data_IF_192505008529
#
_entry.id   IF_192505008529
#
_cell.length_a   1.000
_cell.length_b   1.000
_cell.length_c   1.000
_cell.angle_alpha   90.00
_cell.angle_beta   90.00
_cell.angle_gamma   90.00
#
_symmetry.space_group_name_H-M   'P 1'
#
loop_
_entity.id
_entity.type
_entity.pdbx_description
1 polymer ?
#
# COMPACT_ATOMS: atom_id res chain seq x y z
N UNK A 1 -24.48 24.84 0.36
CA UNK A 1 -23.52 23.68 1.03
C UNK A 1 -24.09 22.53 1.71
N UNK A 2 -25.53 22.55 1.21
CA UNK A 2 -26.49 21.26 1.83
C UNK A 2 -26.32 20.24 0.41
N UNK A 3 -26.49 20.76 -1.04
CA UNK A 3 -26.52 20.23 -1.97
C UNK A 3 -25.65 19.66 -2.24
N UNK A 4 -23.96 19.71 -1.48
CA UNK A 4 -23.01 19.00 -2.04
C UNK A 4 -22.79 17.98 -0.92
N UNK A 5 -23.40 17.86 0.28
CA UNK A 5 -23.59 16.73 0.85
C UNK A 5 -24.66 15.76 0.55
N UNK A 6 -26.37 16.08 -0.03
CA UNK A 6 -26.52 15.08 -0.28
C UNK A 6 -26.70 14.52 -1.66
N UNK A 7 -25.93 15.56 -2.49
CA UNK A 7 -25.35 14.55 -3.81
C UNK A 7 -24.08 13.24 -3.32
N UNK A 8 -22.80 13.72 -2.60
CA UNK A 8 -22.04 12.37 -2.22
C UNK A 8 -23.05 11.60 -1.40
N UNK A 9 -23.60 11.66 -0.74
CA UNK A 9 -24.93 10.73 -0.14
C UNK A 9 -25.56 9.74 -1.49
N UNK A 10 -25.90 10.44 -2.37
CA UNK A 10 -26.72 9.64 -3.36
C UNK A 10 -25.87 9.01 -4.43
N UNK A 11 -24.82 9.28 -4.33
CA UNK A 11 -23.86 8.38 -5.14
C UNK A 11 -23.06 7.23 -4.16
N UNK A 12 -23.22 7.49 -2.28
CA UNK A 12 -22.98 6.22 -2.19
C UNK A 12 -23.92 5.24 -1.93
N UNK A 13 -25.44 5.78 -2.07
CA UNK A 13 -26.73 4.77 -2.29
C UNK A 13 -27.27 3.88 -3.49
N UNK A 14 -26.24 4.38 -4.68
CA UNK A 14 -26.50 3.74 -5.88
C UNK A 14 -25.35 2.67 -6.07
N UNK A 15 -24.25 2.29 -5.18
CA UNK A 15 -23.70 0.94 -5.37
C UNK A 15 -23.60 0.31 -4.26
N UNK A 16 -24.64 -0.17 -3.45
CA UNK A 16 -24.73 -0.74 -1.85
C UNK A 16 -26.37 -0.99 -1.65
N UNK A 17 -27.17 -1.86 -2.75
CA UNK A 17 -28.11 -3.17 -1.99
C UNK A 17 -27.32 -4.21 -1.15
N UNK A 18 -26.46 -3.96 -0.52
CA UNK A 18 -25.75 -5.10 0.74
C UNK A 18 -27.06 -5.92 1.22
N UNK A 19 -27.19 -6.86 0.45
CA UNK A 19 -27.65 -8.32 1.77
C UNK A 19 -27.13 -8.33 2.86
N UNK A 20 -28.20 -8.48 4.03
CA UNK A 20 -28.13 -8.50 5.42
C UNK A 20 -26.93 -9.69 5.49
N UNK A 21 -26.97 -10.44 4.91
CA UNK A 21 -25.73 -11.96 5.10
C UNK A 21 -24.61 -11.10 5.10
N UNK A 22 -24.40 -9.73 4.48
CA UNK A 22 -22.82 -9.70 3.60
C UNK A 22 -22.43 -8.47 4.94
N UNK A 23 -23.10 -8.20 5.95
CA UNK A 23 -22.88 -7.50 7.34
C UNK A 23 -22.24 -8.56 8.12
N UNK A 24 -22.75 -9.67 7.88
CA UNK A 24 -22.37 -10.24 9.40
C UNK A 24 -20.53 -11.30 9.06
N UNK A 25 -19.73 -10.46 8.52
CA UNK A 25 -18.69 -11.06 8.40
C UNK A 25 -17.83 -9.61 8.02
N UNK A 26 -18.01 -8.03 8.03
CA UNK A 26 -17.29 -7.57 7.83
C UNK A 26 -16.65 -6.73 9.19
N UNK A 27 -15.31 -6.90 9.49
CA UNK A 27 -14.21 -7.09 10.04
C UNK A 27 -13.83 -5.27 10.36
N UNK A 28 -13.85 -4.71 11.28
CA UNK A 28 -13.18 -3.60 11.65
C UNK A 28 -11.80 -3.07 10.56
N UNK A 29 -11.85 -2.32 10.22
CA UNK A 29 -10.64 -2.00 9.19
C UNK A 29 -9.11 -1.88 9.96
N UNK A 30 -9.60 -1.38 11.15
CA UNK A 30 -8.10 -1.68 12.39
C UNK A 30 -7.90 -3.22 12.52
N UNK A 31 -9.19 -3.96 13.04
CA UNK A 31 -8.52 -5.51 13.36
C UNK A 31 -8.01 -6.43 12.04
N UNK A 32 -8.21 -5.75 10.96
CA UNK A 32 -7.99 -6.33 9.34
C UNK A 32 -6.55 -5.92 9.43
N UNK A 33 -6.62 -4.44 9.85
CA UNK A 33 -4.58 -3.99 9.65
C UNK A 33 -4.10 -4.73 11.17
N UNK A 34 -4.41 -4.74 11.87
CA UNK A 34 -3.51 -5.88 13.40
C UNK A 34 -3.30 -6.89 12.77
N UNK A 35 -4.09 -7.38 12.05
CA UNK A 35 -4.45 -9.17 12.05
C UNK A 35 -2.97 -9.06 11.20
N UNK A 36 -3.21 -8.65 9.83
CA UNK A 36 -2.30 -8.58 8.33
C UNK A 36 -0.72 -8.19 9.43
N UNK A 37 -0.76 -7.33 10.18
CA UNK A 37 0.42 -6.52 10.89
C UNK A 37 1.39 -7.98 11.36
N UNK A 38 0.21 -8.96 12.38
CA UNK A 38 0.45 -9.23 12.86
C UNK A 38 1.19 -11.07 12.37
N UNK A 39 0.53 -11.41 11.29
CA UNK A 39 0.69 -12.08 10.57
C UNK A 39 2.33 -11.73 9.58
N UNK A 40 2.10 -10.63 9.09
CA UNK A 40 3.54 -10.27 8.77
C UNK A 40 5.02 -10.01 9.43
N UNK A 41 4.52 -9.38 10.45
CA UNK A 41 5.83 -9.66 11.68
C UNK A 41 6.01 -11.15 11.77
N UNK A 42 5.51 -12.12 12.01
CA UNK A 42 5.05 -13.52 12.83
C UNK A 42 6.39 -13.91 11.31
N UNK A 43 6.02 -13.52 9.68
CA UNK A 43 6.50 -14.33 8.75
C UNK A 43 8.00 -13.70 9.26
N UNK A 44 8.15 -12.80 8.78
CA UNK A 44 9.62 -11.78 8.80
C UNK A 44 10.66 -12.23 9.97
N UNK A 45 9.96 -12.34 11.41
CA UNK A 45 10.74 -12.72 12.61
C UNK A 45 11.43 -14.45 12.27
N UNK A 46 10.18 -15.20 11.57
CA UNK A 46 11.23 -16.62 11.20
C UNK A 46 11.99 -16.21 10.68
N UNK A 47 11.57 -15.83 9.22
CA UNK A 47 12.98 -15.30 8.31
C UNK A 47 14.24 -14.99 8.25
N UNK A 48 14.20 -13.84 9.58
CA UNK A 48 15.07 -13.23 9.92
C UNK A 48 15.94 -14.32 10.85
N UNK A 49 15.04 -15.23 11.96
CA UNK A 49 15.58 -15.73 12.69
C UNK A 49 16.33 -17.12 11.83
N UNK A 50 15.81 -17.61 10.84
CA UNK A 50 16.57 -18.63 10.03
C UNK A 50 17.31 -17.90 9.63
N UNK A 51 17.25 -16.89 9.07
CA UNK A 51 18.71 -16.42 8.15
C UNK A 51 19.63 -16.33 9.40
N UNK A 52 19.63 -15.75 10.46
CA UNK A 52 20.80 -15.71 11.68
C UNK A 52 21.31 -17.22 11.97
N UNK A 53 20.66 -17.77 11.90
CA UNK A 53 20.61 -18.92 12.42
C UNK A 53 21.41 -20.15 11.81
N UNK A 54 21.65 -19.76 10.18
CA UNK A 54 21.89 -20.67 9.51
C UNK A 54 22.91 -19.98 8.54
N UNK A 55 22.85 -18.90 8.27
CA UNK A 55 24.11 -17.94 7.56
C UNK A 55 24.90 -17.05 8.47
N UNK A 56 24.64 -16.67 9.37
CA UNK A 56 25.08 -15.53 10.25
C UNK A 56 25.40 -16.35 11.40
N UNK A 57 25.40 -17.78 11.67
CA UNK A 57 26.18 -18.11 12.83
C UNK A 57 28.09 -17.91 12.26
N UNK A 58 28.25 -17.96 13.76
CA UNK A 58 29.93 -17.88 14.08
C UNK A 58 30.64 -19.01 13.56
N UNK A 59 29.80 -20.23 12.96
CA UNK A 59 30.18 -21.47 12.55
C UNK A 59 30.87 -21.13 10.62
N UNK A 60 30.16 -20.16 10.19
CA UNK A 60 29.97 -20.01 9.03
C UNK A 60 30.73 -18.51 8.47
N UNK A 61 31.48 -17.61 9.54
CA UNK A 61 32.64 -16.67 9.38
C UNK A 61 32.73 -15.75 10.20
N UNK A 62 32.60 -14.37 9.83
CA UNK A 62 32.24 -12.73 10.83
C UNK A 62 30.99 -12.62 11.07
N UNK A 63 30.66 -12.67 12.65
CA UNK A 63 29.35 -12.40 12.88
C UNK A 63 28.44 -11.25 11.78
N UNK A 64 27.76 -11.44 12.74
CA UNK A 64 26.78 -9.88 11.87
C UNK A 64 27.40 -8.45 12.60
N UNK A 65 27.64 -8.85 13.82
CA UNK A 65 27.52 -7.30 14.37
C UNK A 65 29.35 -6.86 13.79
N UNK A 66 30.47 -8.10 13.59
CA UNK A 66 31.97 -7.82 12.93
C UNK A 66 31.54 -7.13 11.73
N UNK A 67 30.80 -7.91 11.13
CA UNK A 67 30.28 -6.83 9.39
C UNK A 67 29.94 -5.86 9.41
N UNK A 68 28.50 -5.51 10.32
CA UNK A 68 28.18 -4.08 10.80
C UNK A 68 29.20 -2.83 11.52
N UNK A 69 30.50 -3.42 12.03
CA UNK A 69 31.45 -3.16 12.71
C UNK A 69 32.29 -2.04 11.45
N UNK A 70 33.19 -3.35 10.76
CA UNK A 70 33.68 -3.53 9.19
C UNK A 70 32.67 -2.17 8.77
N UNK A 71 31.62 -2.46 8.16
CA UNK A 71 30.82 -1.09 7.68
C UNK A 71 30.64 0.34 8.29
N UNK A 72 31.06 0.26 9.59
CA UNK A 72 31.05 1.93 10.14
C UNK A 72 29.78 2.03 10.71
N UNK A 73 28.98 1.05 10.60
CA UNK A 73 27.28 0.79 11.43
C UNK A 73 27.46 -0.21 12.79
N UNK A 74 26.63 0.02 13.43
CA UNK A 74 25.94 -0.62 14.59
C UNK A 74 24.94 -1.66 14.69
N UNK A 75 24.80 -2.13 16.14
CA UNK A 75 23.47 -2.89 15.92
C UNK A 75 21.79 -2.01 16.45
N UNK A 76 22.65 -1.04 17.53
CA UNK A 76 21.73 0.29 17.95
C UNK A 76 21.34 1.10 16.18
N UNK A 77 22.26 1.88 15.85
CA UNK A 77 21.82 2.44 14.53
C UNK A 77 20.51 1.80 13.55
N UNK A 78 20.69 0.10 13.30
CA UNK A 78 20.77 -0.79 12.80
C UNK A 78 18.69 -0.97 13.36
N UNK A 79 19.06 -1.26 15.08
CA UNK A 79 17.65 -1.14 15.51
C UNK A 79 16.75 0.28 15.63
N UNK A 80 17.28 1.60 15.54
CA UNK A 80 16.32 2.25 15.43
C UNK A 80 16.45 3.25 13.97
N UNK A 81 16.65 2.55 13.26
CA UNK A 81 16.10 2.59 11.45
C UNK A 81 15.17 1.57 11.17
N UNK A 82 15.93 -0.09 11.65
CA UNK A 82 14.41 -0.83 12.11
C UNK A 82 12.76 -0.02 12.54
N UNK A 83 12.99 0.42 14.03
CA UNK A 83 11.85 1.33 14.68
C UNK A 83 11.04 2.12 13.61
N UNK A 84 12.59 3.18 13.17
CA UNK A 84 11.65 3.97 12.12
C UNK A 84 11.11 3.11 11.25
N UNK A 85 11.40 2.18 10.58
CA UNK A 85 10.72 1.68 9.19
C UNK A 85 9.31 1.07 9.56
N UNK A 86 9.46 0.22 10.89
CA UNK A 86 8.11 -0.46 11.16
C UNK A 86 7.37 1.15 11.92
N UNK A 87 7.53 2.07 12.31
CA UNK A 87 6.46 3.18 12.21
C UNK A 87 6.05 4.17 10.89
N UNK A 88 6.70 3.83 9.95
CA UNK A 88 6.24 4.42 9.02
C UNK A 88 5.24 3.86 8.08
N UNK A 89 5.99 2.35 8.25
CA UNK A 89 4.54 1.56 7.67
C UNK A 89 3.92 1.18 8.60
N UNK A 90 3.49 1.45 9.79
CA UNK A 90 2.10 0.85 10.73
C UNK A 90 1.33 2.10 10.52
N UNK A 91 1.77 3.19 10.22
CA UNK A 91 1.25 4.34 9.90
C UNK A 91 0.53 4.66 8.73
N UNK A 92 1.67 3.96 7.31
CA UNK A 92 0.83 3.57 6.40
C UNK A 92 -0.01 2.85 5.72
N UNK A 93 0.16 1.48 6.86
CA UNK A 93 -1.41 0.18 6.52
C UNK A 93 -2.42 0.68 7.59
N UNK A 94 -2.38 1.74 8.52
CA UNK A 94 -3.32 2.46 8.96
C UNK A 94 -4.16 3.48 8.65
N UNK A 95 -3.55 4.02 7.70
CA UNK A 95 -4.08 4.95 6.39
C UNK A 95 -4.98 4.29 5.19
N UNK A 96 -3.75 3.14 4.79
CA UNK A 96 -4.46 2.19 3.94
C UNK A 96 -5.98 1.92 4.23
N UNK A 97 -6.01 1.24 5.18
CA UNK A 97 -7.19 0.46 5.49
C UNK A 97 -8.36 1.41 6.26
N UNK A 98 -7.76 2.48 6.26
CA UNK A 98 -9.43 3.71 7.07
C UNK A 98 -9.41 4.00 5.48
N UNK A 99 -8.61 4.27 4.41
CA UNK A 99 -8.97 4.61 3.40
C UNK A 99 -9.89 3.52 1.95
N UNK A 100 -9.46 2.45 2.46
CA UNK A 100 -10.01 1.27 1.65
C UNK A 100 -11.94 0.95 1.52
N UNK A 101 -11.76 1.18 3.51
CA UNK A 101 -13.81 1.33 3.33
C UNK A 101 -14.26 2.45 2.61
N UNK A 102 -13.19 3.37 2.27
CA UNK A 102 -13.76 5.12 1.76
C UNK A 102 -14.16 4.76 0.08
N UNK A 103 -13.36 4.38 -0.91
CA UNK A 103 -12.89 4.21 -2.15
C UNK A 103 -13.23 2.81 -2.82
N UNK A 104 -13.01 1.80 -1.76
CA UNK A 104 -13.36 0.37 -2.31
C UNK A 104 -11.90 -0.19 -2.97
N UNK A 105 -12.15 -1.48 -3.07
CA UNK A 105 -11.17 -2.41 -2.94
C UNK A 105 -10.28 -2.03 -4.74
N UNK A 106 -10.72 -2.20 -5.65
CA UNK A 106 -10.09 -1.93 -6.39
C UNK A 106 -9.30 -0.51 -6.77
N UNK A 107 -9.95 1.04 -6.28
CA UNK A 107 -9.40 2.13 -6.18
C UNK A 107 -8.21 2.02 -4.78
N UNK A 108 -8.09 1.70 -4.25
CA UNK A 108 -7.57 1.25 -3.13
C UNK A 108 -5.96 0.24 -3.44
N UNK A 109 -6.59 -0.89 -4.66
CA UNK A 109 -5.30 -1.24 -5.40
C UNK A 109 -4.59 -1.18 -6.40
N UNK A 110 -5.11 0.37 -7.11
CA UNK A 110 -4.27 1.45 -7.92
C UNK A 110 -3.73 2.21 -6.72
N UNK A 111 -3.98 3.03 -5.94
CA UNK A 111 -3.18 3.61 -5.16
C UNK A 111 -2.17 2.77 -4.55
N UNK A 112 -2.36 1.51 -3.89
CA UNK A 112 -1.53 0.47 -4.01
C UNK A 112 0.02 0.77 -5.07
N UNK A 113 -0.31 0.28 -6.13
CA UNK A 113 0.04 0.41 -7.04
C UNK A 113 0.90 1.51 -7.57
N UNK A 114 0.36 2.64 -7.49
CA UNK A 114 1.24 4.15 -7.48
C UNK A 114 2.22 4.02 -6.51
N UNK A 115 1.89 3.64 -5.11
CA UNK A 115 2.89 3.83 -3.79
C UNK A 115 4.12 2.99 -4.22
N UNK A 116 4.21 1.82 -4.91
CA UNK A 116 4.78 1.04 -5.84
C UNK A 116 6.02 1.62 -6.06
N UNK A 117 5.42 1.94 -7.62
CA UNK A 117 6.44 2.97 -8.29
C UNK A 117 6.69 4.32 -7.66
N UNK A 118 6.39 4.75 -7.18
CA UNK A 118 6.94 5.49 -6.20
C UNK A 118 8.22 5.57 -5.56
N UNK A 119 8.00 4.30 -4.36
CA UNK A 119 9.20 3.76 -3.82
C UNK A 119 9.78 3.40 -4.64
N UNK A 120 9.91 2.24 -5.95
CA UNK A 120 10.85 2.42 -7.21
C UNK A 120 11.74 2.80 -7.47
N UNK A 121 10.66 4.22 -7.64
CA UNK A 121 11.55 5.62 -8.53
C UNK A 121 12.41 6.38 -7.70
N UNK A 122 12.07 6.16 -6.23
CA UNK A 122 12.73 7.12 -5.16
C UNK A 122 14.16 6.04 -4.80
N UNK A 123 13.70 4.81 -4.45
CA UNK A 123 14.85 3.78 -4.74
C UNK A 123 15.93 4.19 -5.44
N UNK A 124 15.60 4.22 -6.92
CA UNK A 124 16.70 4.42 -7.52
C UNK A 124 17.29 5.69 -7.94
N UNK A 125 16.84 6.80 -7.27
CA UNK A 125 17.58 8.34 -7.23
C UNK A 125 18.53 8.03 -6.42
N UNK A 126 17.76 7.18 -5.04
CA UNK A 126 18.69 7.85 -3.77
C UNK A 126 19.81 6.70 -3.22
N UNK A 127 19.71 5.55 -3.93
CA UNK A 127 19.98 4.21 -3.32
C UNK A 127 20.72 3.57 -4.28
N UNK A 128 20.69 4.05 -5.48
CA UNK A 128 21.52 3.38 -6.92
C UNK A 128 23.14 3.71 -6.76
N UNK A 129 23.55 4.21 -5.74
CA UNK A 129 25.18 4.70 -5.36
C UNK A 129 25.39 3.52 -4.72
N UNK A 130 24.58 2.76 -3.54
CA UNK A 130 25.01 2.03 -2.33
C UNK A 130 24.74 0.70 -3.16
N UNK A 131 23.64 0.52 -3.72
CA UNK A 131 23.20 -1.05 -4.30
C UNK A 131 22.51 -1.09 -5.54
N UNK A 132 23.35 -1.74 -6.28
CA UNK A 132 22.79 -2.15 -7.71
C UNK A 132 21.58 -2.64 -7.80
N UNK A 133 21.47 -3.34 -7.16
CA UNK A 133 19.71 -3.96 -7.17
C UNK A 133 18.55 -2.56 -7.17
N UNK A 134 18.65 -1.70 -6.88
CA UNK A 134 18.11 -0.53 -6.88
C UNK A 134 18.07 0.64 -8.37
N UNK A 135 18.91 0.60 -8.60
CA UNK A 135 19.58 1.03 -10.05
C UNK A 135 17.94 1.02 -10.97
N UNK A 136 17.59 2.16 -11.88
CA UNK A 136 16.68 1.92 -13.05
C UNK A 136 17.23 1.71 -14.08
N UNK A 137 16.46 -0.19 -14.61
CA UNK A 137 16.85 -0.16 -15.91
C UNK A 137 16.20 0.12 -17.02
N UNK A 138 16.25 -0.41 -17.84
CA UNK A 138 14.92 -0.04 -19.47
C UNK A 138 14.04 -1.01 -19.17
N UNK A 139 14.04 -1.90 -18.68
CA UNK A 139 12.73 -2.99 -18.35
C UNK A 139 11.76 -2.47 -17.21
N UNK A 140 12.25 -1.77 -16.19
CA UNK A 140 12.39 -1.50 -14.92
C UNK A 140 11.12 -0.13 -15.19
N UNK A 141 11.70 0.72 -16.18
CA UNK A 141 11.35 2.01 -16.74
C UNK A 141 9.96 1.52 -17.68
N UNK A 142 9.99 0.71 -18.34
CA UNK A 142 9.03 -0.08 -19.16
C UNK A 142 7.66 -0.47 -18.15
N UNK A 143 7.94 -1.40 -17.31
CA UNK A 143 7.05 -1.70 -15.77
C UNK A 143 6.60 -0.49 -15.83
N UNK A 144 7.14 0.56 -15.01
CA UNK A 144 6.47 1.64 -14.91
C UNK A 144 5.82 2.53 -15.19
N UNK A 145 6.06 3.01 -16.75
CA UNK A 145 5.49 2.91 -17.94
C UNK A 145 3.91 2.86 -18.18
N UNK A 146 3.80 1.22 -18.26
CA UNK A 146 2.73 0.35 -18.25
C UNK A 146 1.68 0.21 -17.01
N UNK A 147 2.09 0.52 -15.74
CA UNK A 147 1.72 0.94 -14.67
C UNK A 147 0.91 1.90 -14.77
N UNK A 148 1.68 2.69 -15.06
CA UNK A 148 1.10 4.62 -15.53
C UNK A 148 0.08 4.65 -16.34
N UNK A 149 0.35 4.79 -17.81
CA UNK A 149 -0.72 4.13 -17.99
C UNK A 149 -2.21 3.48 -17.42
N UNK A 150 -2.05 1.92 -16.86
CA UNK A 150 -3.00 1.14 -16.27
C UNK A 150 -3.97 2.04 -15.40
N UNK A 151 -3.51 3.24 -14.23
CA UNK A 151 -4.19 3.43 -14.05
C UNK A 151 -4.23 4.96 -14.71
N UNK A 152 -3.77 5.77 -14.84
CA UNK A 152 -4.87 6.72 -15.76
C UNK A 152 -5.76 6.31 -16.95
N UNK A 153 -5.82 5.27 -17.48
CA UNK A 153 -7.21 4.69 -18.20
C UNK A 153 -8.29 4.29 -16.85
N UNK A 154 -7.74 3.26 -15.57
CA UNK A 154 -8.42 3.59 -15.14
C UNK A 154 -9.31 4.72 -14.42
N UNK A 155 -8.47 5.58 -13.87
CA UNK A 155 -9.11 7.18 -13.90
C UNK A 155 -9.84 7.70 -14.60
N UNK A 156 -9.66 7.68 -15.62
CA UNK A 156 -10.47 7.91 -17.18
C UNK A 156 -11.91 7.55 -17.17
N UNK A 157 -11.97 5.52 -17.35
CA UNK A 157 -12.52 5.20 -16.70
C UNK A 157 -13.74 5.46 -15.80
N UNK A 158 -13.31 5.70 -14.43
CA UNK A 158 -14.13 6.21 -13.15
C UNK A 158 -14.55 7.75 -13.82
N UNK A 159 -13.93 8.82 -14.06
CA UNK A 159 -14.63 9.71 -13.91
C UNK A 159 -15.44 9.73 -15.28
N UNK A 160 -15.37 9.14 -16.14
CA UNK A 160 -16.71 8.93 -17.50
C UNK A 160 -17.85 8.27 -16.94
N UNK A 161 -17.86 7.22 -15.96
CA UNK A 161 -18.53 6.71 -15.34
C UNK A 161 -19.21 7.53 -14.25
N UNK A 162 -18.63 8.27 -13.50
CA UNK A 162 -19.29 9.24 -12.92
C UNK A 162 -20.09 10.47 -13.39
N UNK A 163 -19.88 10.83 -14.81
CA UNK A 163 -20.38 12.05 -15.38
C UNK A 163 -21.87 11.07 -15.41
N UNK A 164 -21.86 9.56 -16.46
CA UNK A 164 -23.39 9.26 -16.27
C UNK A 164 -24.10 8.73 -15.80
N UNK A 165 -23.66 8.06 -14.60
CA UNK A 165 -24.66 8.17 -13.03
C UNK A 165 -24.95 9.88 -12.53
N UNK A 166 -24.23 11.04 -12.72
CA UNK A 166 -24.64 12.12 -12.32
C UNK A 166 -26.10 12.33 -13.48
N UNK A 167 -25.84 12.01 -14.74
CA UNK A 167 -26.99 12.33 -15.91
C UNK A 167 -28.23 11.63 -15.51
N UNK A 168 -27.95 10.47 -15.23
CA UNK A 168 -29.20 9.46 -14.98
C UNK A 168 -30.07 9.46 -13.69
N UNK A 169 -28.89 10.30 -12.82
CA UNK A 169 -29.55 10.81 -11.53
C UNK A 169 -30.30 11.99 -11.53
N UNK A 170 -30.08 13.09 -12.40
CA UNK A 170 -30.64 14.07 -13.11
C UNK A 170 -31.59 14.12 -13.41
N UNK A 171 -31.93 13.37 -14.79
CA UNK A 171 -33.55 13.05 -15.25
C UNK A 171 -34.01 11.93 -14.56
N UNK A 172 -33.84 11.38 -13.56
CA UNK A 172 -34.86 10.40 -12.70
C UNK A 172 -35.59 11.55 -11.52
N UNK A 173 -34.75 12.98 -11.17
CA UNK A 173 -35.62 13.78 -10.37
C UNK A 173 -36.14 14.55 -10.86
N UNK A 174 -36.48 14.58 -12.27
CA UNK A 174 -37.74 15.85 -12.37
C UNK A 174 -38.81 14.95 -12.39
N UNK A 175 -39.61 16.13 -10.81
CA UNK A 175 -41.10 15.58 -11.04
C UNK A 175 -42.10 15.97 -12.21
N UNK A 176 -43.06 14.57 -12.79
CA UNK A 176 -44.30 15.25 -13.46
C UNK A 176 -44.66 16.03 -13.39
#
# INVERSE_FOLDING_TARGET
VEEGRLLRNAAASSVTTRTPDAQAFALAPTALCSAMGVCETLYNLVWIAAYLLLFASPAHGDGLADTMAAAGTSVGKALLAWGLLIAANGGHSWAFFQMLGSIGAVASGMLKALQTVTVFTFSALFFCAYEASQCFTPLRAASVVLVLAGIATFSYGRAAQAKTVAAAVAMRRQPA
#
